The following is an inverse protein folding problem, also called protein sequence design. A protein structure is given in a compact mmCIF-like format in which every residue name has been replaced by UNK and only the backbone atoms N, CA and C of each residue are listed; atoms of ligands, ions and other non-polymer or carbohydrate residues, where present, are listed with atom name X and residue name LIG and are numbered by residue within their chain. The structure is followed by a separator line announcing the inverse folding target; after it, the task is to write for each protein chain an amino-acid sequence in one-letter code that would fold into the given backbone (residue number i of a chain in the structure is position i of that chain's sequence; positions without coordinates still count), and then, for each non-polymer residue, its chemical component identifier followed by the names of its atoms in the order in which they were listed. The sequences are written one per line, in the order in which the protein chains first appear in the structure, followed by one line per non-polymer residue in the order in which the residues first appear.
data_IF_438147574205
#
_entry.id   IF_438147574205
#
_cell.length_a   1.000
_cell.length_b   1.000
_cell.length_c   1.000
_cell.angle_alpha   90.00
_cell.angle_beta   90.00
_cell.angle_gamma   90.00
#
_symmetry.space_group_name_H-M   'P 1'
#
loop_
_entity.id
_entity.type
_entity.pdbx_description
1 polymer ?
#
# COMPACT_ATOMS: atom_id res chain seq x y z
N UNK A 1 0.39 -16.21 1.32
CA UNK A 1 0.89 -17.52 1.05
C UNK A 1 1.18 -17.74 0.00
N UNK A 2 0.96 -17.71 -1.05
CA UNK A 2 1.46 -17.63 -2.52
C UNK A 2 2.65 -16.74 -2.70
N UNK A 3 1.56 -15.50 -2.95
CA UNK A 3 2.11 -13.57 -3.12
C UNK A 3 2.82 -13.16 -2.16
N UNK A 4 3.10 -13.44 -0.83
CA UNK A 4 3.72 -13.31 0.22
C UNK A 4 3.09 -11.83 0.77
N UNK A 5 3.33 -10.69 1.71
CA UNK A 5 2.58 -9.96 2.64
C UNK A 5 2.49 -8.96 1.06
N UNK A 6 1.37 -7.85 1.49
CA UNK A 6 0.92 -6.79 1.11
C UNK A 6 2.15 -5.77 1.90
N UNK A 7 1.90 -4.59 1.36
CA UNK A 7 3.10 -3.44 1.39
C UNK A 7 2.61 -3.06 3.41
N UNK A 8 0.98 -2.72 3.16
CA UNK A 8 0.88 -2.78 4.73
C UNK A 8 0.96 -3.55 5.54
N UNK A 9 0.73 -4.92 5.23
CA UNK A 9 1.01 -6.28 6.48
C UNK A 9 2.75 -6.20 6.61
N UNK A 10 3.37 -6.12 5.46
CA UNK A 10 4.93 -5.84 5.84
C UNK A 10 4.76 -4.98 6.85
N UNK A 11 4.52 -3.57 6.69
CA UNK A 11 4.47 -2.24 7.88
C UNK A 11 3.82 -3.42 9.01
N UNK A 12 2.78 -3.90 9.15
CA UNK A 12 2.19 -4.01 10.63
C UNK A 12 2.64 -5.28 11.30
N UNK A 13 3.49 -6.02 10.53
CA UNK A 13 4.11 -7.44 10.92
C UNK A 13 5.85 -6.85 11.46
N UNK A 14 6.11 -5.55 11.08
CA UNK A 14 7.31 -5.01 11.87
C UNK A 14 6.46 -4.33 13.55
N UNK A 15 5.58 -3.46 13.12
CA UNK A 15 5.44 -3.14 14.49
C UNK A 15 4.99 -4.35 15.53
N UNK A 16 4.70 -5.34 15.04
CA UNK A 16 4.43 -6.45 15.69
C UNK A 16 5.25 -7.48 16.77
N UNK A 17 6.41 -7.40 15.57
CA UNK A 17 6.95 -8.26 16.07
C UNK A 17 8.12 -7.49 16.70
N UNK A 18 8.22 -6.41 16.50
CA UNK A 18 9.18 -5.10 17.88
C UNK A 18 8.33 -5.15 19.32
N UNK A 19 6.52 -5.29 19.37
CA UNK A 19 5.75 -5.24 20.29
C UNK A 19 6.10 -6.45 20.47
N UNK A 20 6.25 -7.70 20.53
CA UNK A 20 6.33 -9.20 20.74
C UNK A 20 7.86 -9.31 21.36
N UNK A 21 9.03 -8.76 20.47
CA UNK A 21 10.21 -8.87 21.40
C UNK A 21 10.23 -7.98 22.73
N UNK A 22 9.87 -6.61 22.52
CA UNK A 22 9.97 -5.53 23.65
C UNK A 22 8.80 -6.08 24.58
N UNK A 23 8.07 -6.95 24.89
CA UNK A 23 7.20 -7.43 26.00
C UNK A 23 8.12 -8.33 26.52
N UNK A 24 8.77 -9.55 25.55
CA UNK A 24 9.25 -10.39 26.09
C UNK A 24 10.69 -10.00 27.16
N UNK A 25 11.08 -8.54 26.65
CA UNK A 25 12.32 -8.28 27.83
C UNK A 25 11.64 -7.09 28.87
N UNK A 26 10.02 -7.41 28.90
CA UNK A 26 9.45 -6.88 30.00
C UNK A 26 8.72 -5.79 30.03
N UNK A 27 9.12 -4.87 28.71
CA UNK A 27 8.63 -3.58 28.31
C UNK A 27 7.01 -3.44 28.54
N UNK A 28 6.52 -2.86 28.87
CA UNK A 28 4.74 -2.42 28.80
C UNK A 28 4.39 -1.87 28.11
N UNK A 29 4.57 -2.75 27.15
CA UNK A 29 3.89 -1.99 25.70
C UNK A 29 2.32 -1.23 25.18
N UNK A 30 1.32 -1.14 26.39
CA UNK A 30 0.43 -0.43 27.07
C UNK A 30 1.03 0.84 27.67
N UNK A 31 1.87 1.35 28.27
CA UNK A 31 1.76 2.17 28.82
C UNK A 31 3.83 3.20 28.24
N UNK A 32 4.14 2.46 27.54
CA UNK A 32 5.30 3.00 26.95
C UNK A 32 5.09 3.71 26.04
N UNK A 33 5.51 5.20 26.40
CA UNK A 33 5.86 6.32 25.64
C UNK A 33 6.28 6.61 24.64
N UNK A 34 6.76 6.72 23.28
CA UNK A 34 7.24 7.30 22.20
C UNK A 34 7.52 8.72 22.56
N UNK A 35 8.32 9.15 21.91
CA UNK A 35 9.24 10.18 21.68
C UNK A 35 8.43 11.53 21.23
N UNK A 36 7.40 11.21 20.33
CA UNK A 36 6.35 12.11 20.24
C UNK A 36 5.24 12.44 21.70
N UNK A 37 5.47 11.79 22.13
CA UNK A 37 4.01 11.51 23.49
C UNK A 37 3.11 11.13 23.18
N UNK A 38 3.24 10.26 22.12
CA UNK A 38 1.82 9.42 21.71
C UNK A 38 2.77 7.85 22.12
N UNK A 39 1.68 6.86 22.12
CA UNK A 39 2.33 5.53 22.34
C UNK A 39 3.14 4.98 21.71
N UNK A 40 4.58 4.05 22.10
CA UNK A 40 5.16 3.68 21.42
C UNK A 40 4.74 2.60 20.38
N UNK A 41 3.96 1.65 20.97
CA UNK A 41 3.97 0.61 20.47
C UNK A 41 2.24 0.16 19.82
N UNK A 42 1.44 1.67 21.06
CA UNK A 42 0.05 0.92 20.93
C UNK A 42 -0.65 2.50 20.87
N UNK A 43 -1.50 2.93 20.20
CA UNK A 43 -2.74 3.89 20.12
C UNK A 43 -3.77 3.67 20.11
N UNK A 44 -4.71 4.88 19.95
CA UNK A 44 -6.13 4.93 19.73
C UNK A 44 -6.14 5.46 18.03
N UNK A 45 -7.01 5.08 17.26
CA UNK A 45 -7.51 5.51 15.64
C UNK A 45 -8.22 6.73 16.44
N UNK A 46 -8.62 7.94 14.90
CA UNK A 46 -9.50 8.67 14.83
C UNK A 46 -10.58 8.36 15.59
N UNK A 47 -11.29 7.03 15.65
CA UNK A 47 -12.31 6.39 15.99
C UNK A 47 -12.28 6.00 17.43
N UNK A 48 -11.40 5.85 18.07
CA UNK A 48 -10.61 5.46 19.07
C UNK A 48 -10.09 3.92 19.55
N UNK A 49 -10.27 3.12 18.19
CA UNK A 49 -9.93 1.52 18.49
C UNK A 49 -8.47 1.79 18.83
N UNK A 50 -7.78 0.60 19.77
CA UNK A 50 -6.55 0.40 20.29
C UNK A 50 -6.18 -0.15 18.62
N UNK A 51 -5.21 0.59 18.06
CA UNK A 51 -4.46 0.46 16.96
C UNK A 51 -2.64 0.34 16.89
N UNK A 52 -2.05 -0.46 15.96
CA UNK A 52 -0.59 0.00 16.24
C UNK A 52 0.13 1.45 16.55
N UNK A 53 0.93 1.88 16.52
CA UNK A 53 1.69 2.98 16.99
C UNK A 53 2.43 3.26 15.78
N UNK A 54 3.48 4.36 15.86
CA UNK A 54 4.36 4.84 14.90
C UNK A 54 3.65 5.06 13.60
N UNK A 55 4.34 4.82 12.10
CA UNK A 55 3.97 5.04 10.89
C UNK A 55 3.24 4.21 10.35
N UNK A 56 2.88 2.94 11.25
CA UNK A 56 2.07 2.20 11.05
C UNK A 56 0.75 2.05 11.16
N UNK A 57 0.29 3.67 11.77
CA UNK A 57 -0.76 4.32 12.39
C UNK A 57 -1.94 4.48 10.91
N UNK A 58 -0.97 4.81 9.89
CA UNK A 58 -1.52 4.58 8.47
C UNK A 58 -2.92 3.73 8.08
N UNK A 59 -2.23 2.35 8.45
CA UNK A 59 -2.73 1.16 7.49
C UNK A 59 -3.70 0.64 8.66
N UNK A 60 -4.32 0.99 9.63
CA UNK A 60 -4.87 0.44 10.84
C UNK A 60 -6.19 -0.45 10.53
N UNK A 61 -6.70 0.00 9.37
CA UNK A 61 -7.75 -0.70 8.65
C UNK A 61 -7.32 -1.94 8.03
N UNK A 62 -6.21 -2.60 8.01
CA UNK A 62 -5.79 -3.78 7.34
C UNK A 62 -6.19 -4.79 8.29
N UNK A 63 -6.45 -6.04 7.74
CA UNK A 63 -7.19 -7.14 8.31
C UNK A 63 -6.49 -8.56 7.79
N UNK A 64 -5.86 -9.11 8.60
CA UNK A 64 -5.14 -10.01 8.06
C UNK A 64 -5.49 -11.38 9.12
N UNK A 65 -5.35 -12.70 8.72
CA UNK A 65 -5.66 -13.47 9.63
C UNK A 65 -4.59 -13.84 10.63
N UNK A 66 -3.70 -13.65 10.63
CA UNK A 66 -2.59 -14.14 11.54
C UNK A 66 -2.57 -12.77 12.80
N UNK A 67 -3.43 -11.45 12.19
CA UNK A 67 -3.31 -10.34 13.55
C UNK A 67 -5.41 -10.81 14.27
N UNK A 68 -6.00 -11.07 13.63
CA UNK A 68 -7.89 -11.24 13.82
C UNK A 68 -7.86 -11.82 15.31
N UNK A 69 -6.96 -13.00 15.33
CA UNK A 69 -6.91 -13.42 16.91
C UNK A 69 -7.12 -12.35 18.08
N UNK A 70 -6.15 -11.24 17.78
CA UNK A 70 -5.80 -10.65 18.88
C UNK A 70 -6.73 -9.47 18.81
N UNK A 71 -7.44 -9.27 18.19
CA UNK A 71 -8.52 -8.13 17.65
C UNK A 71 -9.90 -8.34 18.52
N UNK A 72 -10.42 -7.18 19.02
CA UNK A 72 -11.69 -7.25 19.47
C UNK A 72 -12.35 -5.95 18.89
N UNK A 73 -13.94 -5.88 18.74
CA UNK A 73 -14.42 -5.06 18.44
C UNK A 73 -13.71 -3.34 18.53
N UNK A 74 -13.00 -3.32 19.83
CA UNK A 74 -12.17 -1.84 20.04
C UNK A 74 -11.16 -2.15 19.56
N UNK A 75 -10.74 -3.11 18.45
CA UNK A 75 -9.30 -2.49 18.04
C UNK A 75 -8.44 -3.98 18.71
N UNK A 76 -7.05 -3.63 18.96
CA UNK A 76 -6.15 -4.17 19.53
C UNK A 76 -6.64 -4.63 21.31
N UNK A 77 -6.60 -6.12 21.52
CA UNK A 77 -6.79 -6.26 22.90
C UNK A 77 -5.69 -6.77 23.75
N UNK A 78 -5.58 -5.74 24.83
CA UNK A 78 -3.77 -5.61 25.01
C UNK A 78 -3.95 -6.79 26.21
N UNK A 79 -4.78 -7.69 26.56
CA UNK A 79 -5.28 -9.23 27.39
C UNK A 79 -4.26 -9.79 26.97
N UNK A 80 -4.67 -10.07 25.39
CA UNK A 80 -5.01 -11.30 24.02
C UNK A 80 -3.38 -11.06 24.15
N UNK A 81 -2.87 -9.52 23.23
CA UNK A 81 -1.48 -9.20 23.57
C UNK A 81 -0.61 -9.70 24.34
N UNK A 82 -0.92 -9.53 25.36
CA UNK A 82 -0.23 -10.22 27.14
C UNK A 82 0.31 -11.97 26.91
N UNK A 83 -1.03 -12.54 27.01
CA UNK A 83 -0.92 -14.10 26.76
C UNK A 83 -1.28 -14.77 25.63
N UNK A 84 -1.82 -14.38 24.60
CA UNK A 84 -2.63 -15.25 23.85
C UNK A 84 -1.66 -15.42 22.40
N UNK A 85 -0.44 -14.47 21.94
CA UNK A 85 0.27 -14.49 21.20
C UNK A 85 1.26 -15.76 20.75
N UNK A 86 0.56 -16.33 19.91
CA UNK A 86 0.96 -18.32 19.53
C UNK A 86 2.53 -17.82 18.82
N UNK A 87 3.28 -18.90 18.60
CA UNK A 87 4.75 -18.94 18.19
C UNK A 87 4.48 -18.68 16.73
N UNK A 88 3.63 -19.80 16.10
CA UNK A 88 2.87 -19.24 14.38
C UNK A 88 2.99 -17.81 14.09
N UNK A 89 2.63 -17.03 14.67
CA UNK A 89 2.01 -16.10 14.53
C UNK A 89 3.32 -14.73 14.32
N UNK A 90 4.11 -15.35 15.36
CA UNK A 90 5.56 -14.92 15.80
C UNK A 90 6.74 -15.46 14.39
N UNK A 91 6.62 -16.31 13.86
CA UNK A 91 6.81 -16.67 12.59
C UNK A 91 6.62 -16.05 11.56
N UNK A 92 5.16 -15.82 11.03
CA UNK A 92 4.19 -15.63 10.30
C UNK A 92 5.03 -13.90 9.93
N UNK A 93 5.10 -12.87 11.11
CA UNK A 93 5.24 -11.70 11.37
C UNK A 93 7.00 -11.76 11.02
N UNK A 94 7.73 -12.75 11.17
CA UNK A 94 9.22 -12.23 10.85
C UNK A 94 9.31 -12.42 9.52
N UNK A 95 8.75 -13.38 9.17
CA UNK A 95 8.48 -13.55 7.42
C UNK A 95 8.24 -12.88 6.68
N UNK A 96 7.17 -12.31 6.53
CA UNK A 96 6.54 -11.21 6.26
C UNK A 96 7.26 -10.22 6.42
N UNK A 97 7.81 -9.44 7.66
CA UNK A 97 8.66 -8.31 7.67
C UNK A 97 9.91 -8.31 7.01
N UNK A 98 10.71 -9.35 6.50
CA UNK A 98 11.63 -9.80 6.22
C UNK A 98 11.67 -9.97 4.16
N UNK A 99 10.38 -9.93 4.25
CA UNK A 99 9.46 -10.45 2.98
C UNK A 99 8.95 -9.30 2.16
N UNK A 100 9.13 -7.87 2.69
CA UNK A 100 8.19 -6.63 2.25
C UNK A 100 8.69 -6.71 0.97
N UNK A 101 7.48 -5.39 -0.21
CA UNK A 101 7.79 -5.44 -0.99
C UNK A 101 8.11 -4.24 -1.49
N UNK A 102 9.67 -4.11 -0.77
CA UNK A 102 10.44 -2.16 -1.22
C UNK A 102 11.55 -3.06 -1.83
N UNK A 103 12.10 -2.81 -3.24
CA UNK A 103 13.39 -3.45 -3.74
C UNK A 103 13.49 -2.29 -5.14
N UNK A 104 14.56 -2.55 -5.34
CA UNK A 104 15.15 -2.31 -6.43
C UNK A 104 14.80 -2.75 -8.19
N UNK A 105 14.90 -2.19 -9.11
CA UNK A 105 14.48 -2.43 -10.25
C UNK A 105 15.67 -3.75 -11.49
N UNK A 106 17.17 -3.55 -10.41
CA UNK A 106 18.27 -4.49 -10.44
C UNK A 106 17.83 -5.82 -9.88
N UNK A 107 16.81 -5.89 -8.97
CA UNK A 107 16.03 -7.49 -7.78
C UNK A 107 16.91 -7.28 -6.73
N UNK A 108 17.02 -6.28 -6.58
CA UNK A 108 17.87 -5.94 -5.21
C UNK A 108 16.55 -5.55 -4.35
N UNK A 109 16.94 -6.35 -2.92
CA UNK A 109 16.39 -6.96 -2.02
C UNK A 109 16.47 -6.21 -0.77
N UNK A 110 16.02 -4.84 -0.16
CA UNK A 110 15.77 -4.15 0.80
C UNK A 110 15.33 -2.33 0.24
N UNK A 111 15.72 -1.70 1.44
CA UNK A 111 14.94 -0.31 1.58
C UNK A 111 16.23 0.49 0.02
N UNK A 112 16.07 1.98 0.05
CA UNK A 112 16.33 2.05 -1.61
C UNK A 112 18.28 2.41 -1.18
N UNK A 113 18.62 2.20 -0.06
CA UNK A 113 20.28 2.10 0.63
C UNK A 113 20.77 0.78 1.24
N UNK A 114 20.12 0.13 0.71
CA UNK A 114 20.61 -1.78 1.11
C UNK A 114 21.81 -1.69 0.25
N UNK A 115 22.85 -2.85 0.50
CA UNK A 115 23.68 -3.28 0.07
C UNK A 115 23.21 -4.03 -0.97
N UNK A 116 23.67 -4.67 -1.81
CA UNK A 116 23.99 -5.83 -2.95
C UNK A 116 24.14 -7.17 -2.42
N UNK A 117 22.98 -7.50 -1.65
CA UNK A 117 23.34 -8.59 -0.30
C UNK A 117 21.83 -9.77 -1.14
N UNK A 118 21.06 -9.59 -0.68
CA UNK A 118 19.81 -10.04 -1.57
C UNK A 118 19.17 -10.03 -2.78
N UNK A 119 19.03 -11.22 -3.35
CA UNK A 119 18.13 -10.92 -5.16
C UNK A 119 16.58 -11.49 -4.43
N UNK A 120 15.78 -10.62 -4.82
CA UNK A 120 14.55 -11.13 -4.70
C UNK A 120 13.74 -9.52 -4.81
N UNK A 121 12.32 -10.12 -5.57
CA UNK A 121 11.06 -9.15 -5.63
C UNK A 121 10.02 -9.75 -5.44
N UNK A 122 9.13 -9.05 -4.90
CA UNK A 122 7.88 -9.86 -4.56
C UNK A 122 6.84 -9.70 -5.99
N UNK A 123 6.62 -10.77 -6.11
CA UNK A 123 5.27 -10.62 -7.14
C UNK A 123 4.12 -9.89 -7.04
N UNK A 124 3.72 -9.30 -6.42
CA UNK A 124 2.64 -8.14 -5.99
C UNK A 124 2.96 -6.89 -7.19
N UNK A 125 4.86 -6.25 -6.29
CA UNK A 125 5.26 -4.95 -6.84
C UNK A 125 5.03 -5.63 -8.39
N UNK A 126 5.83 -6.97 -9.20
CA UNK A 126 5.90 -7.24 -10.72
C UNK A 126 4.09 -7.23 -10.77
N UNK A 127 3.15 -7.63 -10.61
CA UNK A 127 2.20 -8.08 -11.39
C UNK A 127 1.17 -6.30 -11.06
N UNK A 128 1.47 -5.73 -9.86
CA UNK A 128 0.53 -4.02 -10.07
C UNK A 128 1.46 -2.93 -10.41
N UNK A 129 2.90 -2.76 -10.89
CA UNK A 129 3.32 -2.16 -11.72
C UNK A 129 2.98 -2.66 -13.86
N UNK A 130 3.03 -4.09 -13.78
CA UNK A 130 2.66 -4.40 -15.28
C UNK A 130 1.43 -3.87 -15.51
N UNK A 131 -0.01 -4.14 -14.63
CA UNK A 131 -0.69 -3.85 -15.20
C UNK A 131 -1.20 -2.40 -14.93
N UNK A 132 -1.05 -1.29 -13.77
CA UNK A 132 -0.65 -0.06 -14.05
C UNK A 132 -0.05 0.54 -15.38
N UNK A 133 0.83 0.43 -15.50
CA UNK A 133 1.61 0.76 -16.98
C UNK A 133 0.72 -0.10 -18.36
N UNK A 134 0.27 -1.22 -18.17
CA UNK A 134 -0.53 -1.91 -19.26
C UNK A 134 -2.47 -0.80 -19.77
N UNK A 135 -2.88 -0.50 -17.97
CA UNK A 135 -4.08 -0.04 -18.33
C UNK A 135 -4.14 1.07 -18.54
N UNK A 136 -2.73 1.90 -18.14
CA UNK A 136 -3.10 3.29 -18.92
C UNK A 136 -2.65 3.48 -20.39
N UNK A 137 -1.72 2.82 -20.58
CA UNK A 137 -1.97 2.69 -22.45
C UNK A 137 -3.12 2.23 -23.08
N UNK A 138 -4.22 1.22 -22.31
CA UNK A 138 -5.04 1.26 -22.67
C UNK A 138 -6.16 2.19 -22.93
N UNK A 139 -5.79 3.21 -21.79
CA UNK A 139 -6.89 4.37 -21.57
C UNK A 139 -6.30 5.30 -22.62
N UNK A 140 -5.07 4.99 -22.92
CA UNK A 140 -4.64 6.31 -23.89
C UNK A 140 -5.17 5.97 -25.27
N UNK A 141 -4.95 4.79 -25.97
CA UNK A 141 -5.74 4.15 -26.91
C UNK A 141 -6.89 3.73 -26.98
N UNK A 142 -7.79 3.79 -25.98
CA UNK A 142 -8.94 4.50 -26.01
C UNK A 142 -9.40 6.11 -25.83
N UNK A 143 -8.52 6.69 -25.60
CA UNK A 143 -9.12 8.08 -26.25
C UNK A 143 -8.52 8.23 -27.65
N UNK A 144 -7.58 8.31 -27.85
CA UNK A 144 -7.53 7.88 -29.64
C UNK A 144 -8.47 7.50 -30.32
N UNK A 145 -8.63 6.42 -29.63
CA UNK A 145 -9.63 5.57 -31.00
C UNK A 145 -11.13 6.63 -30.91
N UNK A 146 -11.66 6.50 -29.55
CA UNK A 146 -13.22 7.01 -29.81
C UNK A 146 -12.86 8.46 -30.09
N UNK A 147 -11.62 9.40 -30.16
CA UNK A 147 -11.58 10.68 -30.63
C UNK A 147 -11.60 10.67 -31.84
N UNK A 148 -10.91 9.84 -32.81
CA UNK A 148 -10.78 9.39 -34.09
C UNK A 148 -11.90 9.14 -34.91
N UNK A 149 -12.56 8.42 -34.02
CA UNK A 149 -13.97 7.33 -34.48
C UNK A 149 -14.71 8.56 -34.70
N UNK A 150 -15.02 9.40 -33.45
CA UNK A 150 -15.60 10.73 -33.62
C UNK A 150 -15.81 11.95 -34.81
N UNK A 151 -14.26 12.01 -34.92
CA UNK A 151 -14.15 13.32 -36.34
C UNK A 151 -14.03 12.14 -37.92
N UNK A 152 -14.08 10.55 -38.07
CA UNK A 152 -14.41 9.75 -38.92
C UNK A 152 -15.93 9.95 -38.86
N UNK A 153 -16.83 9.92 -38.08
CA UNK A 153 -18.27 9.82 -38.18
C UNK A 153 -18.71 11.36 -38.76
N UNK A 154 -18.10 12.35 -37.90
CA UNK A 154 -18.32 13.71 -38.54
C UNK A 154 -17.47 14.24 -39.42
N UNK A 155 -17.08 13.40 -40.66
CA UNK A 155 -16.15 13.14 -41.64
C UNK A 155 -14.85 14.56 -41.67
N UNK A 156 -14.65 14.86 -40.45
CA UNK A 156 -13.35 16.01 -40.78
C UNK A 156 -12.04 15.20 -40.05
N UNK A 157 -12.08 13.79 -40.19
CA UNK A 157 -10.73 13.11 -39.27
C UNK A 157 -9.01 13.62 -40.19
N UNK A 158 -9.37 13.85 -41.38
CA UNK A 158 -7.73 14.11 -42.30
C UNK A 158 -7.87 15.76 -42.25
N UNK A 159 -8.56 16.33 -41.52
CA UNK A 159 -8.06 18.24 -41.61
C UNK A 159 -9.64 18.55 -41.70
N UNK A 160 -9.05 19.95 -41.72
CA UNK A 160 -10.31 20.40 -42.01
C UNK A 160 -9.93 21.54 -43.63
N UNK A 161 -11.74 21.64 -44.34
CA UNK A 161 -11.93 22.14 -45.72
C UNK A 161 -11.72 23.51 -45.52
N UNK A 162 -10.78 24.13 -46.38
CA UNK A 162 -10.13 24.93 -46.59
C UNK A 162 -11.31 26.42 -47.00
N UNK A 163 -12.60 25.62 -47.66
CA UNK A 163 -13.50 26.68 -48.13
C UNK A 163 -14.46 26.62 -46.92
N UNK A 164 -14.94 25.86 -46.15
CA UNK A 164 -15.51 25.52 -45.09
C UNK A 164 -14.95 25.52 -44.06
N UNK A 165 -13.97 26.25 -43.42
CA UNK A 165 -13.66 26.79 -42.04
C UNK A 165 -14.70 26.77 -40.75
N UNK A 166 -14.98 26.00 -39.87
CA UNK A 166 -16.11 26.39 -39.15
C UNK A 166 -15.69 27.51 -38.18
N UNK A 167 -14.59 28.17 -37.41
CA UNK A 167 -14.50 29.21 -36.80
C UNK A 167 -14.79 30.13 -37.47
N UNK A 168 -14.30 30.71 -39.06
CA UNK A 168 -15.14 31.89 -39.98
C UNK A 168 -16.06 32.21 -39.85
N UNK A 169 -17.30 31.38 -39.83
CA UNK A 169 -18.40 31.40 -39.44
C UNK A 169 -19.03 31.81 -38.04
N UNK A 170 -18.17 31.90 -37.38
CA UNK A 170 -18.76 32.39 -35.29
C UNK A 170 -18.18 33.21 -35.24
N UNK A 171 -19.52 34.06 -34.44
CA UNK A 171 -18.94 35.90 -33.68
C UNK A 171 -17.62 35.55 -33.18
N UNK A 172 -16.67 36.62 -32.87
CA UNK A 172 -15.86 36.81 -32.49
C UNK A 172 -16.05 36.64 -30.81
N UNK A 173 -15.13 36.53 -30.00
CA UNK A 173 -15.64 36.44 -29.04
C UNK A 173 -15.35 37.50 -27.74
N UNK A 174 -15.09 38.61 -28.28
CA UNK A 174 -14.47 40.20 -27.87
C UNK A 174 -16.04 41.09 -28.36
#
# INVERSE_FOLDING_TARGET
DFYEPTGLEAFKVQAFTFLVRDQRIGANVGSAQGPTGLGKYLMHSPTRKVIFGGETMHFWDLRAPWLEPLEVPNGLDLNRLKKDIQPWQKWRSAEYMTHAPLRSLKFLAGVATEINAVNYVSPRSWLANFNFVLGFFIFVGHLWHAGRARAVTAEFEKGIDCDFEPVLSITPLN
#
